data_IF_965198510038
#
_entry.id   IF_965198510038
#
_cell.length_a   1.000
_cell.length_b   1.000
_cell.length_c   1.000
_cell.angle_alpha   90.00
_cell.angle_beta   90.00
_cell.angle_gamma   90.00
#
_symmetry.space_group_name_H-M   'P 1'
#
loop_
_entity.id
_entity.type
_entity.pdbx_description
1 polymer ?
#
# COMPACT_ATOMS: atom_id res chain seq x y z
N UNK A 1 -6.49 -9.91 7.96
CA UNK A 1 -5.41 -9.01 8.03
C UNK A 1 -5.24 -8.42 6.49
N UNK A 2 -5.77 -7.51 6.29
CA UNK A 2 -5.77 -6.45 4.48
C UNK A 2 -4.07 -5.61 4.46
N UNK A 3 -3.73 -6.97 3.33
CA UNK A 3 -2.96 -5.86 2.74
C UNK A 3 -3.02 -5.77 1.35
N UNK A 4 -2.37 -4.59 0.52
CA UNK A 4 -2.72 -3.72 -1.05
C UNK A 4 -1.23 -4.30 -1.69
N UNK A 5 -1.23 -4.90 -2.87
CA UNK A 5 -0.40 -4.73 -3.37
C UNK A 5 -0.73 -4.03 -4.88
N UNK A 6 0.46 -3.40 -5.18
CA UNK A 6 -0.04 -2.55 -6.86
C UNK A 6 1.09 -3.53 -7.28
N UNK A 7 0.48 -4.50 -9.07
CA UNK A 7 0.84 -5.57 -9.73
C UNK A 7 0.64 -4.76 -11.33
N UNK A 8 2.02 -5.13 -11.50
CA UNK A 8 1.98 -4.36 -13.46
C UNK A 8 2.72 -5.49 -13.83
N UNK A 9 2.54 -5.99 -15.38
CA UNK A 9 2.73 -6.91 -15.95
C UNK A 9 3.35 -8.48 -15.00
N UNK A 10 2.28 -8.81 -14.30
CA UNK A 10 2.28 -10.09 -13.63
C UNK A 10 3.45 -9.69 -12.22
N UNK A 11 4.41 -8.73 -12.33
CA UNK A 11 5.22 -8.23 -11.26
C UNK A 11 4.73 -7.19 -10.18
N UNK A 12 5.04 -7.87 -8.77
CA UNK A 12 4.46 -6.69 -7.73
C UNK A 12 5.22 -5.68 -7.72
N UNK A 13 4.87 -4.26 -7.62
CA UNK A 13 5.46 -3.12 -7.70
C UNK A 13 5.76 -1.97 -6.63
N UNK A 14 4.61 -2.72 -5.80
CA UNK A 14 5.08 -2.09 -4.03
C UNK A 14 3.58 -2.74 -3.86
N UNK A 15 3.82 -3.06 -2.03
CA UNK A 15 2.80 -3.37 -1.63
C UNK A 15 2.87 -2.49 -0.06
N UNK A 16 1.35 -2.54 0.60
CA UNK A 16 1.10 -1.72 1.51
C UNK A 16 0.66 -2.97 2.75
N UNK A 17 1.10 -3.01 3.98
CA UNK A 17 1.22 -3.87 5.10
C UNK A 17 0.22 -2.74 6.30
N UNK A 18 -0.27 -3.69 6.99
CA UNK A 18 -0.89 -3.17 8.11
C UNK A 18 0.09 -3.10 9.12
N UNK A 19 -0.16 -1.43 9.79
CA UNK A 19 0.46 -1.70 10.71
C UNK A 19 -0.07 -1.27 12.41
N UNK A 20 0.64 -2.45 13.47
CA UNK A 20 -0.46 -2.31 14.79
C UNK A 20 0.16 -1.97 15.99
N UNK A 21 -0.86 -1.37 16.43
CA UNK A 21 -0.33 -0.45 17.95
C UNK A 21 0.42 -1.26 18.60
N UNK A 22 1.33 -0.68 19.40
CA UNK A 22 2.03 -1.43 20.88
C UNK A 22 1.87 -0.70 22.13
N UNK A 23 1.39 -0.07 22.07
CA UNK A 23 0.66 1.27 23.29
C UNK A 23 -1.09 1.17 23.62
N UNK A 24 -0.81 2.44 24.75
CA UNK A 24 -2.06 2.34 25.38
C UNK A 24 -3.08 3.98 24.93
N UNK A 25 -2.01 4.54 23.99
CA UNK A 25 -3.08 6.07 23.65
C UNK A 25 -3.75 5.80 22.45
N UNK A 26 -4.37 6.86 22.15
CA UNK A 26 -5.14 6.81 20.80
C UNK A 26 -4.39 6.92 19.64
N UNK A 27 -4.51 5.96 18.93
CA UNK A 27 -3.96 5.65 17.35
C UNK A 27 -2.61 5.03 17.35
N UNK A 28 -2.35 4.63 18.81
CA UNK A 28 -0.92 3.37 18.85
C UNK A 28 -1.52 2.36 19.94
N UNK A 29 -3.20 1.73 19.83
CA UNK A 29 -3.79 1.22 21.04
C UNK A 29 -2.94 -0.58 20.20
N UNK A 30 -2.58 -1.50 21.11
CA UNK A 30 -1.80 -2.05 21.12
C UNK A 30 -3.07 -3.63 20.65
N UNK A 31 -2.46 -3.99 19.90
CA UNK A 31 -2.97 -5.01 18.59
C UNK A 31 -4.05 -4.50 17.58
N UNK A 32 -4.36 -3.27 17.38
CA UNK A 32 -5.40 -2.61 16.88
C UNK A 32 -4.30 -2.44 15.53
N UNK A 33 -5.40 -2.38 14.19
CA UNK A 33 -4.58 -1.75 13.25
C UNK A 33 -4.59 -0.11 13.28
N UNK A 34 -3.72 0.54 13.63
CA UNK A 34 -3.44 1.94 13.68
C UNK A 34 -2.67 2.86 12.38
N UNK A 35 -2.51 1.87 10.96
CA UNK A 35 -2.50 2.35 9.81
C UNK A 35 -1.99 1.41 8.41
N UNK A 36 -1.22 2.04 7.71
CA UNK A 36 -1.14 1.22 6.66
C UNK A 36 0.86 1.96 6.43
N UNK A 37 1.63 0.92 5.76
CA UNK A 37 2.76 1.26 5.15
C UNK A 37 2.12 1.79 3.57
N UNK A 38 3.06 3.30 3.30
CA UNK A 38 2.76 3.56 1.77
C UNK A 38 3.54 2.87 1.26
N UNK A 39 2.72 3.08 -0.18
CA UNK A 39 2.90 2.17 -1.33
C UNK A 39 3.41 2.97 -2.57
N UNK A 40 4.72 3.20 -2.00
CA UNK A 40 5.67 4.13 -2.95
C UNK A 40 6.87 3.17 -3.44
N UNK A 41 6.96 2.87 -5.10
CA UNK A 41 8.02 2.52 -6.16
C UNK A 41 9.44 3.24 -5.53
N UNK A 42 10.54 2.92 -5.57
CA UNK A 42 11.43 3.43 -6.02
C UNK A 42 11.34 4.73 -6.58
N UNK A 43 11.86 5.83 -6.99
CA UNK A 43 11.68 6.68 -7.91
C UNK A 43 12.46 6.60 -9.11
N UNK A 44 11.73 6.52 -9.83
CA UNK A 44 12.23 6.06 -11.55
C UNK A 44 12.57 4.70 -11.52
N UNK A 45 12.05 3.12 -10.28
CA UNK A 45 11.91 2.38 -11.14
C UNK A 45 11.02 1.52 -11.60
N UNK A 46 9.82 2.47 -12.29
CA UNK A 46 8.76 2.28 -12.62
C UNK A 46 8.44 3.67 -13.24
N UNK A 47 7.75 3.42 -14.82
CA UNK A 47 6.67 3.95 -15.31
C UNK A 47 5.98 3.82 -15.85
N UNK A 48 4.73 4.25 -15.78
CA UNK A 48 3.58 3.64 -16.28
C UNK A 48 2.96 4.73 -17.36
N UNK A 49 3.04 3.80 -18.76
CA UNK A 49 2.28 4.26 -19.74
C UNK A 49 0.67 4.88 -19.72
N UNK A 50 0.25 5.37 -20.42
CA UNK A 50 -0.92 6.02 -20.74
C UNK A 50 -1.67 4.49 -21.54
N UNK A 51 -2.59 3.81 -20.85
CA UNK A 51 -3.48 3.22 -21.34
C UNK A 51 -2.99 1.68 -20.90
N UNK A 52 -1.60 1.52 -19.87
CA UNK A 52 -1.33 0.59 -19.11
C UNK A 52 -2.13 0.28 -18.25
N UNK A 53 -2.31 -1.28 -17.99
CA UNK A 53 -3.31 -1.96 -17.08
C UNK A 53 -2.12 -1.99 -15.61
N UNK A 54 -2.75 -1.59 -14.67
CA UNK A 54 -2.04 -1.81 -13.46
C UNK A 54 -3.50 -3.01 -12.36
N UNK A 55 -2.94 -3.87 -11.47
CA UNK A 55 -3.81 -4.68 -10.77
C UNK A 55 -3.52 -3.98 -9.36
N UNK A 56 -4.84 -3.72 -9.01
CA UNK A 56 -4.76 -3.42 -7.57
C UNK A 56 -5.28 -4.88 -7.00
N UNK A 57 -4.22 -5.67 -6.01
CA UNK A 57 -4.63 -6.89 -5.42
C UNK A 57 -4.78 -6.68 -3.95
N UNK A 58 -6.26 -6.82 -3.55
CA UNK A 58 -6.54 -6.96 -1.99
C UNK A 58 -6.18 -8.45 -1.17
N UNK A 59 -5.00 -8.56 -0.40
CA UNK A 59 -5.39 -9.79 0.07
C UNK A 59 -6.20 -9.74 1.61
N UNK A 60 -6.85 -10.43 1.66
CA UNK A 60 -7.40 -10.45 3.26
C UNK A 60 -7.77 -11.93 3.69
N UNK A 61 -6.54 -12.35 5.05
CA UNK A 61 -6.27 -13.13 5.81
C UNK A 61 -7.68 -13.15 6.88
N UNK A 62 -8.06 -13.96 7.11
CA UNK A 62 -9.07 -14.47 8.40
C UNK A 62 -8.35 -15.22 9.57
N UNK A 63 -7.23 -15.57 9.17
CA UNK A 63 -6.55 -16.08 10.64
C UNK A 63 -6.64 -15.87 11.67
N UNK A 64 -6.98 -13.84 11.98
CA UNK A 64 -6.99 -13.35 13.34
C UNK A 64 -8.48 -13.24 13.58
N UNK A 65 -9.52 -13.02 14.21
CA UNK A 65 -10.72 -12.39 14.23
C UNK A 65 -10.69 -10.99 14.03
N UNK A 66 -11.22 -10.39 13.30
CA UNK A 66 -11.55 -8.89 12.83
C UNK A 66 -12.94 -8.91 13.32
N UNK A 67 -12.75 -7.08 13.95
CA UNK A 67 -14.31 -6.15 14.20
C UNK A 67 -15.09 -6.05 12.98
N UNK A 68 -14.20 -5.78 11.78
CA UNK A 68 -14.11 -5.07 10.37
C UNK A 68 -13.30 -4.95 10.06
N UNK A 69 -13.30 -4.74 8.80
CA UNK A 69 -12.63 -4.45 7.41
C UNK A 69 -13.28 -2.96 6.62
N UNK A 70 -11.86 -2.37 6.58
CA UNK A 70 -11.70 -0.49 6.01
C UNK A 70 -10.43 -0.71 4.92
N UNK A 71 -10.92 -0.62 3.62
CA UNK A 71 -9.85 -0.13 2.98
C UNK A 71 -10.58 0.87 2.48
N UNK A 72 -9.00 2.09 2.62
CA UNK A 72 -8.96 2.98 1.44
C UNK A 72 -7.43 3.04 0.96
N UNK A 73 -7.41 2.98 -0.75
CA UNK A 73 -6.34 2.75 -1.33
C UNK A 73 -6.58 4.69 -2.49
N UNK A 74 -5.52 4.98 -2.55
CA UNK A 74 -5.50 6.03 -3.42
C UNK A 74 -4.38 5.92 -4.51
N UNK A 75 -4.50 5.53 -5.89
CA UNK A 75 -3.55 5.43 -7.13
C UNK A 75 -3.17 6.82 -7.64
N UNK A 76 -2.30 7.57 -7.13
CA UNK A 76 -1.51 8.37 -7.83
C UNK A 76 -0.69 8.54 -8.67
N UNK A 77 -0.67 8.80 -9.36
CA UNK A 77 0.50 8.93 -10.90
C UNK A 77 1.24 10.15 -10.78
N UNK A 78 2.27 10.04 -10.94
CA UNK A 78 3.11 11.33 -11.36
C UNK A 78 3.36 11.63 -12.70
N UNK A 79 2.81 12.84 -12.88
CA UNK A 79 3.75 13.20 -13.94
C UNK A 79 5.43 13.27 -13.90
N UNK A 80 6.09 13.29 -15.22
CA UNK A 80 7.79 13.66 -15.05
C UNK A 80 8.04 14.41 -14.22
N UNK A 81 8.98 13.43 -13.15
CA UNK A 81 9.20 13.89 -11.90
C UNK A 81 10.82 14.67 -12.82
N UNK A 82 11.56 16.07 -12.00
CA UNK A 82 11.89 16.41 -12.67
C UNK A 82 13.40 16.15 -12.11
N UNK A 83 14.57 15.39 -13.17
CA UNK A 83 15.54 15.47 -13.17
C UNK A 83 15.91 15.35 -11.84
N UNK A 84 16.36 14.33 -11.04
CA UNK A 84 17.12 14.69 -9.91
C UNK A 84 18.56 13.98 -10.34
N UNK A 85 19.26 15.21 -11.34
CA UNK A 85 20.79 15.70 -11.23
C UNK A 85 21.35 15.56 -9.79
N UNK A 86 21.96 14.20 -9.77
CA UNK A 86 22.71 14.36 -8.42
C UNK A 86 24.14 14.80 -8.76
#
# INVERSE_FOLDING_TARGET
>A
MLSHRIINDGRVICNSLPKYGNGSEAGNEKGYLVGMTTCYPQPGSIKISNGEVLTLEVDYSNTKLHSGVMGLFYLLVADDLPHHNN
#
